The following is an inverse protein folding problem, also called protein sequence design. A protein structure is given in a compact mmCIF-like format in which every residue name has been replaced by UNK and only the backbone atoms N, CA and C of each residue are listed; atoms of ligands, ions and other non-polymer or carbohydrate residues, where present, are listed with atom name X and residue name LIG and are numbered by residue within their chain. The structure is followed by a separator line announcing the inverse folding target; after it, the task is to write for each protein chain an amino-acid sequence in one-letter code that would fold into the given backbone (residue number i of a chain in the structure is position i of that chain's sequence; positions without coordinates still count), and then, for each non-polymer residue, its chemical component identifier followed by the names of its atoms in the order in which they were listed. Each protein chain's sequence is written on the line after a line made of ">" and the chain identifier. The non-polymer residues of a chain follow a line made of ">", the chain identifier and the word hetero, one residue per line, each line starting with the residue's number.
data_IF_585314422986
#
_entry.id   IF_585314422986
#
_cell.length_a   1.000
_cell.length_b   1.000
_cell.length_c   1.000
_cell.angle_alpha   90.00
_cell.angle_beta   90.00
_cell.angle_gamma   90.00
#
_symmetry.space_group_name_H-M   'P 1'
#
loop_
_entity.id
_entity.type
_entity.pdbx_description
1 polymer ?
#
# COMPACT_ATOMS: atom_id res chain seq x y z
N UNK A 1 -65.15 -21.24 2.83
CA UNK A 1 -65.34 -21.43 1.88
C UNK A 1 -65.39 -20.40 1.45
N UNK A 2 -65.09 -20.48 -0.15
CA UNK A 2 -65.24 -19.16 -1.26
C UNK A 2 -64.08 -18.09 -0.91
N UNK A 3 -62.71 -17.84 -1.63
CA UNK A 3 -62.49 -18.34 -3.47
C UNK A 3 -63.13 -17.49 -4.27
N UNK A 4 -62.26 -16.08 -5.09
CA UNK A 4 -62.53 -15.75 -5.91
C UNK A 4 -61.26 -14.89 -6.35
N UNK A 5 -60.51 -14.80 -7.13
CA UNK A 5 -59.69 -14.49 -8.10
C UNK A 5 -61.01 -14.63 -9.71
N UNK A 6 -60.83 -12.99 -10.16
CA UNK A 6 -60.35 -13.16 -10.92
C UNK A 6 -59.12 -11.97 -12.08
N UNK A 7 -58.57 -11.88 -13.11
CA UNK A 7 -58.42 -11.53 -14.56
C UNK A 7 -58.10 -10.28 -14.51
N UNK A 8 -57.19 -9.65 -15.05
CA UNK A 8 -56.36 -9.30 -17.04
C UNK A 8 -57.28 -8.12 -17.50
N UNK A 9 -56.61 -7.34 -17.23
CA UNK A 9 -56.64 -6.19 -18.98
C UNK A 9 -54.82 -5.58 -18.82
N UNK A 10 -54.32 -5.93 -19.28
CA UNK A 10 -53.77 -5.19 -20.92
C UNK A 10 -53.22 -3.72 -21.02
N UNK A 11 -51.95 -3.40 -21.23
CA UNK A 11 -51.27 -2.40 -21.69
C UNK A 11 -50.19 -2.91 -22.42
N UNK A 12 -50.41 -2.61 -23.94
CA UNK A 12 -49.61 -3.41 -25.17
C UNK A 12 -48.09 -1.67 -24.78
N UNK A 13 -46.60 -2.60 -24.80
CA UNK A 13 -45.82 -1.48 -24.88
C UNK A 13 -45.03 -2.03 -26.10
N UNK A 14 -45.37 -1.51 -27.21
CA UNK A 14 -44.36 -2.55 -28.55
C UNK A 14 -42.87 -1.75 -28.45
N UNK A 15 -42.05 -2.22 -28.35
CA UNK A 15 -40.55 -2.11 -28.95
C UNK A 15 -39.47 -2.82 -29.76
N UNK A 16 -39.29 -3.15 -30.54
CA UNK A 16 -38.45 -3.75 -31.51
C UNK A 16 -37.12 -4.64 -31.49
N UNK A 17 -36.83 -6.00 -31.30
CA UNK A 17 -35.90 -6.51 -31.47
C UNK A 17 -34.87 -5.86 -32.55
N UNK A 18 -33.80 -5.32 -31.95
CA UNK A 18 -32.63 -4.99 -33.03
C UNK A 18 -31.38 -6.05 -32.98
N UNK A 19 -31.89 -7.04 -33.84
CA UNK A 19 -30.69 -7.87 -33.49
C UNK A 19 -29.24 -7.76 -34.34
N UNK A 20 -28.49 -7.12 -33.16
CA UNK A 20 -27.15 -6.92 -33.56
C UNK A 20 -26.66 -8.31 -34.16
N UNK A 21 -26.37 -8.36 -35.24
CA UNK A 21 -25.42 -9.74 -35.92
C UNK A 21 -24.18 -9.43 -35.57
N UNK A 22 -23.75 -9.97 -34.73
CA UNK A 22 -22.15 -10.52 -34.66
C UNK A 22 -21.46 -10.59 -35.70
N UNK A 23 -20.34 -9.82 -36.93
CA UNK A 23 -20.03 -9.94 -37.21
C UNK A 23 -18.42 -11.15 -37.43
N UNK A 24 -18.86 -12.20 -37.06
CA UNK A 24 -17.28 -13.42 -36.97
C UNK A 24 -16.40 -13.05 -38.15
N UNK A 25 -15.13 -12.25 -37.69
CA UNK A 25 -13.91 -12.27 -38.76
C UNK A 25 -13.31 -13.16 -38.87
N UNK A 26 -13.77 -13.78 -40.97
CA UNK A 26 -13.50 -14.25 -41.22
C UNK A 26 -11.84 -14.93 -40.97
N UNK A 27 -10.97 -15.59 -40.14
CA UNK A 27 -9.75 -15.51 -40.16
C UNK A 27 -9.30 -16.21 -41.86
N UNK A 28 -8.25 -15.31 -42.24
CA UNK A 28 -7.52 -16.01 -43.37
C UNK A 28 -6.52 -17.89 -43.22
N UNK A 29 -6.91 -18.44 -43.76
CA UNK A 29 -6.22 -19.93 -43.73
C UNK A 29 -5.04 -20.12 -44.52
N UNK A 30 -4.63 -18.81 -45.16
CA UNK A 30 -3.13 -19.45 -46.00
C UNK A 30 -1.90 -17.85 -45.71
N UNK A 31 -1.07 -18.03 -45.47
CA UNK A 31 0.11 -17.09 -45.56
C UNK A 31 0.73 -17.42 -46.93
N UNK A 32 0.46 -16.55 -47.61
CA UNK A 32 1.46 -16.74 -48.89
C UNK A 32 2.98 -16.56 -48.56
N UNK A 33 3.35 -17.17 -49.26
CA UNK A 33 5.46 -17.28 -49.34
C UNK A 33 5.66 -16.49 -49.77
N UNK A 34 6.32 -15.47 -49.84
CA UNK A 34 7.41 -14.33 -50.82
C UNK A 34 8.11 -14.65 -50.63
N UNK A 35 9.12 -15.47 -52.01
CA UNK A 35 10.06 -16.04 -52.36
C UNK A 35 11.27 -14.65 -51.71
N UNK A 36 12.03 -15.38 -51.33
CA UNK A 36 13.10 -14.39 -51.13
C UNK A 36 14.15 -14.47 -52.23
N UNK A 37 14.79 -13.74 -52.79
CA UNK A 37 15.25 -13.17 -53.95
C UNK A 37 15.10 -12.30 -54.48
N UNK A 38 14.98 -11.02 -54.00
CA UNK A 38 15.06 -9.47 -55.47
C UNK A 38 15.58 -8.05 -54.38
N UNK A 39 16.67 -7.81 -54.47
CA UNK A 39 17.50 -7.10 -53.66
C UNK A 39 16.68 -5.21 -53.49
N UNK A 40 16.13 -5.37 -52.52
CA UNK A 40 16.12 -3.50 -52.16
C UNK A 40 16.59 -3.30 -50.44
N UNK A 41 17.54 -2.91 -51.35
CA UNK A 41 18.66 -1.92 -50.10
C UNK A 41 17.91 -0.80 -49.51
N UNK A 42 17.78 -0.78 -47.87
CA UNK A 42 16.77 -0.59 -47.24
C UNK A 42 17.05 -0.71 -45.54
N UNK A 43 17.67 -1.39 -44.71
CA UNK A 43 17.66 -1.67 -43.73
C UNK A 43 17.74 -0.43 -42.53
N UNK A 44 16.84 0.11 -42.23
CA UNK A 44 16.45 0.95 -41.25
C UNK A 44 16.59 -0.14 -39.69
N UNK A 45 17.82 -0.52 -38.91
CA UNK A 45 17.28 -1.33 -37.37
C UNK A 45 16.96 0.04 -36.68
N UNK A 46 15.74 -0.10 -36.09
CA UNK A 46 15.89 0.49 -34.90
C UNK A 46 15.65 0.08 -33.89
N UNK A 47 17.00 -0.13 -33.60
CA UNK A 47 17.29 -1.25 -32.62
C UNK A 47 16.72 -0.60 -30.96
N UNK A 48 15.67 -0.90 -31.01
CA UNK A 48 15.08 -1.06 -30.03
C UNK A 48 16.32 -1.55 -28.31
N UNK A 49 16.98 -0.24 -27.94
CA UNK A 49 17.27 -0.90 -26.71
C UNK A 49 16.40 -1.29 -25.75
N UNK A 50 16.30 -2.39 -25.10
CA UNK A 50 15.46 -3.11 -24.56
C UNK A 50 15.79 -2.06 -22.86
N UNK A 51 14.57 -1.12 -23.06
CA UNK A 51 14.88 -0.12 -21.95
C UNK A 51 14.81 -1.57 -20.76
N UNK A 52 16.42 -1.41 -19.40
CA UNK A 52 16.62 -2.56 -18.29
C UNK A 52 15.33 -2.23 -17.43
N UNK A 53 14.71 -3.94 -17.35
CA UNK A 53 13.76 -3.62 -16.32
C UNK A 53 14.30 -2.88 -15.52
N UNK A 54 13.50 -2.31 -14.83
CA UNK A 54 13.97 -1.27 -13.53
C UNK A 54 13.98 -2.98 -12.16
N UNK A 55 15.24 -2.78 -12.00
CA UNK A 55 14.78 -3.66 -10.85
C UNK A 55 14.56 -3.45 -9.40
N UNK A 56 14.11 -4.44 -9.11
CA UNK A 56 13.24 -4.33 -7.68
C UNK A 56 14.42 -3.68 -6.55
N UNK A 57 14.44 -2.40 -6.35
CA UNK A 57 15.18 -2.00 -5.20
C UNK A 57 14.34 -2.71 -4.15
N UNK A 58 14.83 -3.42 -2.70
CA UNK A 58 14.39 -3.69 -1.88
C UNK A 58 14.52 -2.47 -0.82
N UNK A 59 13.62 -1.65 0.03
CA UNK A 59 13.54 -1.23 1.33
C UNK A 59 13.08 -1.51 2.09
N UNK A 60 14.30 -1.40 3.44
CA UNK A 60 14.45 -2.36 4.84
C UNK A 60 14.39 -0.98 5.59
N UNK A 61 13.13 -1.12 6.35
CA UNK A 61 12.80 0.29 7.33
C UNK A 61 12.96 -0.53 8.51
N UNK A 62 13.71 0.17 9.44
CA UNK A 62 14.12 -0.27 10.26
C UNK A 62 13.29 1.11 11.90
N UNK A 63 12.68 0.41 12.19
CA UNK A 63 12.33 1.30 13.83
C UNK A 63 12.73 0.87 15.01
N UNK A 64 13.37 2.44 15.70
CA UNK A 64 14.20 2.36 16.58
C UNK A 64 13.00 1.33 18.20
N UNK A 65 12.76 0.39 18.67
CA UNK A 65 12.10 0.73 19.83
C UNK A 65 12.90 1.31 20.83
N UNK A 66 11.78 1.51 21.40
CA UNK A 66 11.82 2.21 23.16
C UNK A 66 11.56 1.57 24.33
N UNK A 67 12.04 0.90 24.36
CA UNK A 67 11.59 -0.14 25.39
C UNK A 67 10.50 -1.24 25.48
N UNK A 68 10.26 -2.12 26.04
CA UNK A 68 9.15 -3.43 25.99
C UNK A 68 7.86 -3.28 25.66
N UNK A 69 7.15 -4.00 25.35
CA UNK A 69 5.79 -3.58 24.80
C UNK A 69 5.00 -3.85 26.14
N UNK A 70 4.12 -3.01 25.98
CA UNK A 70 3.05 -2.56 27.57
C UNK A 70 1.70 -1.88 26.77
N UNK A 71 0.64 -2.30 27.48
CA UNK A 71 -0.57 -1.60 27.60
C UNK A 71 -0.75 -0.15 27.78
N UNK A 72 -1.04 0.85 26.89
CA UNK A 72 -1.42 1.68 26.56
C UNK A 72 -2.87 2.09 26.88
N UNK A 73 -2.68 3.48 27.34
CA UNK A 73 -4.21 3.81 27.99
C UNK A 73 -4.41 5.05 26.90
N UNK A 74 -5.53 5.51 26.15
CA UNK A 74 -6.14 6.60 25.75
C UNK A 74 -7.10 6.95 26.41
N UNK A 75 -7.47 8.38 26.52
CA UNK A 75 -7.73 9.42 27.16
C UNK A 75 -9.80 9.12 27.05
N UNK A 76 -10.17 8.54 25.85
CA UNK A 76 -10.99 7.96 24.99
C UNK A 76 -11.77 6.46 25.91
N UNK A 77 -10.57 6.23 26.70
CA UNK A 77 -10.76 4.79 27.14
C UNK A 77 -10.71 3.14 26.69
N UNK A 78 -10.08 3.88 25.77
CA UNK A 78 -9.62 2.66 25.01
C UNK A 78 -8.19 2.40 25.22
N UNK A 79 -7.71 0.98 25.37
CA UNK A 79 -6.39 0.42 25.43
C UNK A 79 -6.01 -0.43 24.20
N UNK A 80 -4.34 -0.09 24.02
CA UNK A 80 -3.99 -1.08 22.89
C UNK A 80 -2.55 -1.23 23.32
N UNK A 81 -1.87 -2.81 22.91
CA UNK A 81 -0.63 -3.61 23.90
C UNK A 81 0.24 -2.84 22.58
N UNK A 82 1.27 -2.23 22.68
CA UNK A 82 2.22 -2.06 21.78
C UNK A 82 3.72 -1.49 22.25
N UNK A 83 4.41 -1.11 21.34
CA UNK A 83 5.98 -0.57 21.57
C UNK A 83 6.15 1.33 21.10
N UNK A 84 6.70 1.75 22.71
CA UNK A 84 7.18 2.78 21.68
C UNK A 84 7.79 2.81 20.78
N UNK A 85 7.87 3.60 20.06
CA UNK A 85 9.40 3.83 18.93
C UNK A 85 9.67 5.24 18.35
N UNK A 86 10.94 5.20 18.22
CA UNK A 86 11.14 6.71 17.90
C UNK A 86 10.62 7.08 16.15
N UNK A 87 11.23 8.34 16.07
CA UNK A 87 10.60 9.03 14.53
C UNK A 87 11.60 8.44 13.69
N UNK A 88 12.68 8.57 14.02
CA UNK A 88 14.03 8.06 13.07
C UNK A 88 14.01 6.69 12.86
N UNK A 89 13.42 6.43 11.53
CA UNK A 89 13.36 5.14 10.68
C UNK A 89 15.03 4.91 10.13
N UNK A 90 15.55 4.15 10.05
CA UNK A 90 16.31 3.67 9.42
C UNK A 90 16.47 2.90 7.98
N UNK A 91 16.46 3.63 7.28
CA UNK A 91 16.12 3.18 5.72
C UNK A 91 17.07 2.96 4.66
N UNK A 92 17.37 1.10 4.77
CA UNK A 92 18.29 0.73 3.60
C UNK A 92 17.59 0.87 2.40
N UNK A 93 18.19 1.52 1.06
CA UNK A 93 17.71 0.97 -0.32
C UNK A 93 18.88 0.22 -0.77
N UNK A 94 18.74 -1.20 -1.30
CA UNK A 94 19.74 -1.66 -2.18
C UNK A 94 19.78 -3.33 -1.51
N UNK A 95 20.46 -4.24 -2.37
CA UNK A 95 20.56 -5.39 -2.30
C UNK A 95 21.66 -5.46 -0.98
N UNK A 96 22.48 -5.02 -0.93
CA UNK A 96 23.38 -5.08 0.30
C UNK A 96 23.17 -4.60 1.65
N UNK A 97 23.55 -5.27 2.69
CA UNK A 97 23.45 -5.14 3.86
C UNK A 97 24.01 -3.78 4.20
N UNK A 98 23.84 -2.55 4.37
CA UNK A 98 24.57 -1.61 4.75
C UNK A 98 24.60 -1.46 6.20
N UNK A 99 25.82 -0.83 6.82
CA UNK A 99 25.67 -0.97 8.18
C UNK A 99 24.70 0.06 8.52
N UNK A 100 23.81 -0.45 9.85
CA UNK A 100 22.71 -0.32 10.50
C UNK A 100 23.56 1.36 11.67
N UNK A 101 23.16 2.52 10.76
CA UNK A 101 23.24 3.55 12.09
C UNK A 101 22.47 4.12 12.71
N UNK A 102 22.50 3.57 13.87
CA UNK A 102 21.44 3.54 15.18
C UNK A 102 21.92 5.37 15.45
N UNK A 103 20.95 6.18 15.36
CA UNK A 103 20.80 7.81 16.16
C UNK A 103 21.36 7.53 17.79
N UNK A 104 22.39 8.32 17.94
CA UNK A 104 22.58 8.48 19.35
C UNK A 104 21.46 8.96 20.24
N UNK A 105 20.46 9.63 19.55
CA UNK A 105 19.38 10.62 20.50
C UNK A 105 18.52 10.21 19.44
N UNK A 106 17.67 9.29 19.36
CA UNK A 106 16.15 8.73 18.82
C UNK A 106 15.21 9.72 19.94
N UNK A 107 14.56 10.78 18.70
CA UNK A 107 13.26 11.38 19.19
C UNK A 107 12.13 10.70 19.00
N UNK A 108 11.80 11.21 20.71
CA UNK A 108 10.00 10.22 20.89
C UNK A 108 8.82 10.40 20.62
N UNK A 109 8.93 12.14 20.88
CA UNK A 109 8.31 12.81 20.70
C UNK A 109 8.82 14.11 19.85
N UNK A 110 7.60 14.05 18.68
CA UNK A 110 7.55 15.14 17.67
C UNK A 110 6.25 15.62 17.22
N UNK A 111 6.33 16.94 17.22
CA UNK A 111 5.07 18.22 16.95
C UNK A 111 3.79 17.72 17.91
N UNK A 112 3.68 16.79 19.29
CA UNK A 112 3.16 16.63 20.18
C UNK A 112 2.48 15.24 20.24
N UNK A 113 2.85 14.57 19.38
CA UNK A 113 2.52 13.40 19.11
C UNK A 113 3.75 12.16 19.46
N UNK A 114 3.89 11.07 19.85
CA UNK A 114 4.54 9.82 19.94
C UNK A 114 3.95 8.53 19.11
N UNK A 115 5.32 7.72 18.18
CA UNK A 115 4.98 6.80 17.66
C UNK A 115 5.10 5.49 18.36
N UNK A 116 3.82 4.42 18.07
CA UNK A 116 3.70 3.21 18.42
C UNK A 116 4.31 2.36 17.78
N UNK A 117 4.28 1.03 17.71
CA UNK A 117 4.34 -0.30 16.76
C UNK A 117 3.63 -1.07 17.76
N UNK A 118 1.93 -1.23 16.98
CA UNK A 118 0.78 -1.89 17.31
C UNK A 118 0.26 -3.43 16.00
N UNK A 119 0.45 -4.55 16.71
CA UNK A 119 0.30 -5.47 15.41
C UNK A 119 1.31 -4.84 14.39
N UNK A 120 1.98 -5.02 13.96
CA UNK A 120 3.11 -5.17 12.84
C UNK A 120 2.72 -3.86 11.99
N UNK A 121 2.26 -2.70 12.58
CA UNK A 121 1.70 -0.93 11.75
C UNK A 121 2.36 -0.43 13.16
N UNK A 122 2.80 0.54 12.68
CA UNK A 122 3.39 2.20 13.16
C UNK A 122 2.07 3.19 12.64
N UNK A 123 1.55 3.11 14.52
CA UNK A 123 0.07 4.34 14.49
C UNK A 123 1.16 5.39 15.32
N UNK A 124 0.21 6.78 14.91
CA UNK A 124 1.09 7.92 15.26
C UNK A 124 -0.26 8.53 16.48
N UNK A 125 0.70 8.61 17.57
CA UNK A 125 -0.76 9.12 18.38
C UNK A 125 -0.57 10.21 19.29
N UNK A 126 -1.64 11.33 19.58
CA UNK A 126 -1.13 12.57 19.85
C UNK A 126 -0.99 12.47 21.35
N UNK A 127 -0.26 12.93 21.97
CA UNK A 127 0.11 13.07 23.51
C UNK A 127 -1.74 13.61 24.52
N UNK A 128 -2.32 13.96 23.87
CA UNK A 128 -3.52 14.78 24.31
C UNK A 128 -4.35 14.04 24.60
N UNK A 129 -4.15 12.34 22.93
CA UNK A 129 -5.18 11.09 23.44
C UNK A 129 -4.47 10.26 24.04
N UNK A 130 -3.45 10.39 25.05
CA UNK A 130 -3.21 9.60 25.98
C UNK A 130 -3.41 9.63 27.12
N UNK A 131 -3.82 9.15 27.97
CA UNK A 131 -4.13 8.69 29.55
C UNK A 131 -2.36 9.39 30.27
N UNK A 132 -3.34 10.42 31.51
CA UNK A 132 -2.13 11.26 31.65
C UNK A 132 -0.88 10.76 32.30
N UNK A 133 -1.32 9.14 32.62
CA UNK A 133 -0.18 8.26 33.25
C UNK A 133 0.75 7.68 32.26
N UNK A 134 0.67 7.47 30.95
CA UNK A 134 0.89 7.16 29.84
C UNK A 134 1.79 8.55 29.10
N UNK A 135 0.90 9.83 29.16
CA UNK A 135 1.95 10.88 28.89
C UNK A 135 2.83 11.27 29.36
N UNK A 136 3.13 11.21 31.10
CA UNK A 136 3.96 11.45 31.47
C UNK A 136 5.22 10.59 31.65
N UNK A 137 4.77 9.13 31.29
CA UNK A 137 6.00 8.12 31.02
C UNK A 137 6.49 8.01 30.00
N UNK A 138 5.56 8.68 28.27
CA UNK A 138 6.44 9.15 27.27
C UNK A 138 7.47 10.28 27.72
N UNK A 139 6.75 11.40 28.20
CA UNK A 139 7.53 12.53 28.44
C UNK A 139 9.05 12.43 29.54
N UNK A 140 9.15 11.37 30.72
CA UNK A 140 9.87 10.87 31.16
C UNK A 140 11.02 10.00 30.75
N UNK A 141 10.12 9.04 29.66
CA UNK A 141 11.31 8.71 28.41
C UNK A 141 12.06 9.08 27.47
N UNK A 142 11.34 10.34 26.92
CA UNK A 142 11.60 10.89 26.39
C UNK A 142 13.10 12.08 27.06
N UNK A 143 12.58 12.25 28.06
CA UNK A 143 14.25 13.37 28.56
C UNK A 143 15.07 11.96 29.47
N UNK A 144 15.11 11.16 29.62
CA UNK A 144 16.06 9.76 29.94
C UNK A 144 16.75 9.71 28.68
N UNK A 145 16.14 9.38 27.59
CA UNK A 145 16.83 9.46 25.74
C UNK A 145 17.46 10.88 25.69
N UNK A 146 17.22 11.77 25.93
CA UNK A 146 17.74 13.15 26.23
C UNK A 146 18.82 13.10 26.67
N UNK A 147 18.99 13.05 28.17
CA UNK A 147 19.84 12.45 28.78
C UNK A 147 21.09 11.71 29.08
N UNK A 148 20.49 10.62 28.27
CA UNK A 148 22.21 9.87 28.03
C UNK A 148 22.52 10.43 26.64
N UNK A 149 24.38 10.59 27.45
CA UNK A 149 24.59 11.07 26.25
C UNK A 149 25.97 9.83 25.99
#
# INVERSE_FOLDING_TARGET
>A
MNVFLPSVVFGLLTSLPLAAQVGIPATPKKFDTTRIGEAASGGSSIGYSQSARPQPTTRTVTHIVIGEPRQWKMSDGKTFVGKLIAFEDIVIEGTAAAPMNVPKKPTVVRNATARFYVNSKVYEVALDKLGAEERKFVEDTSAAIAAKK
#
